data_IF_760862604943
#
_entry.id   IF_760862604943
#
_cell.length_a   1.000
_cell.length_b   1.000
_cell.length_c   1.000
_cell.angle_alpha   90.00
_cell.angle_beta   90.00
_cell.angle_gamma   90.00
#
_symmetry.space_group_name_H-M   'P 1'
#
loop_
_entity.id
_entity.type
_entity.pdbx_description
1 polymer ?
#
# COMPACT_ATOMS: atom_id res chain seq x y z
N UNK A 1 -30.69 3.87 5.72
CA UNK A 1 -29.95 5.18 5.73
C UNK A 1 -29.08 5.54 4.66
N UNK A 2 -28.94 6.95 4.13
CA UNK A 2 -28.51 7.36 2.99
C UNK A 2 -26.83 6.78 3.47
N UNK A 3 -26.11 6.17 2.57
CA UNK A 3 -25.13 5.15 2.54
C UNK A 3 -23.75 6.48 1.67
N UNK A 4 -22.82 7.14 2.86
CA UNK A 4 -21.99 7.95 2.30
C UNK A 4 -20.50 7.20 1.82
N UNK A 5 -20.47 8.07 0.41
CA UNK A 5 -19.33 7.42 0.12
C UNK A 5 -17.92 8.08 0.48
N UNK A 6 -16.49 7.46 0.30
CA UNK A 6 -15.86 7.95 0.75
C UNK A 6 -15.18 9.20 -0.27
N UNK A 7 -14.85 9.95 0.45
CA UNK A 7 -14.70 11.27 -0.47
C UNK A 7 -13.57 11.25 -1.05
N UNK A 8 -12.86 10.68 -2.15
CA UNK A 8 -11.89 10.33 -2.99
C UNK A 8 -11.26 11.94 -2.68
N UNK A 9 -11.40 13.05 -3.37
CA UNK A 9 -10.88 14.21 -3.32
C UNK A 9 -10.17 14.66 -1.92
N UNK A 10 -11.52 14.60 -1.30
CA UNK A 10 -11.04 14.98 0.29
C UNK A 10 -9.99 14.32 0.92
N UNK A 11 -10.05 12.87 0.53
CA UNK A 11 -8.85 12.05 0.79
C UNK A 11 -7.30 12.27 0.22
N UNK A 12 -7.74 12.24 -0.79
CA UNK A 12 -6.50 13.00 -1.77
C UNK A 12 -5.95 14.08 -1.46
N UNK A 13 -6.53 15.47 -1.14
CA UNK A 13 -5.92 16.97 -0.89
C UNK A 13 -5.59 16.84 0.76
N UNK A 14 -6.01 15.80 1.24
CA UNK A 14 -5.89 16.07 2.86
C UNK A 14 -4.81 15.41 3.09
N UNK A 15 -4.48 13.76 1.80
CA UNK A 15 -3.43 13.48 2.11
C UNK A 15 -1.88 14.24 1.76
N UNK A 16 -1.88 15.14 0.99
CA UNK A 16 -1.08 15.57 0.39
C UNK A 16 -0.79 16.93 1.17
N UNK A 17 -2.14 17.50 2.15
CA UNK A 17 -1.27 18.50 3.17
C UNK A 17 -0.61 17.81 4.25
N UNK A 18 -1.55 16.62 4.31
CA UNK A 18 -1.07 16.04 5.82
C UNK A 18 0.79 15.34 5.73
N UNK A 19 1.19 15.39 4.18
CA UNK A 19 2.73 15.13 3.85
C UNK A 19 3.44 16.37 3.85
N UNK A 20 2.82 17.18 3.40
CA UNK A 20 3.63 18.82 3.19
C UNK A 20 3.86 19.11 4.48
N UNK A 21 2.68 19.06 5.64
CA UNK A 21 3.00 19.80 6.80
C UNK A 21 3.52 18.58 7.92
N UNK A 22 3.34 17.47 7.72
CA UNK A 22 4.65 16.84 8.53
C UNK A 22 5.48 16.28 8.07
N UNK A 23 6.36 16.85 6.48
CA UNK A 23 6.91 16.23 5.94
C UNK A 23 8.67 15.84 6.66
N UNK A 24 8.90 16.47 7.50
CA UNK A 24 10.29 16.87 8.63
C UNK A 24 9.53 15.27 9.70
N UNK A 25 8.72 14.94 10.13
CA UNK A 25 8.44 14.03 10.90
C UNK A 25 8.25 12.49 10.11
N UNK A 26 7.95 12.81 8.80
CA UNK A 26 7.64 11.31 7.70
C UNK A 26 9.13 11.01 7.69
N UNK A 27 10.26 12.05 6.63
CA UNK A 27 11.55 11.91 7.28
C UNK A 27 12.46 11.34 8.02
N UNK A 28 12.64 11.98 9.28
CA UNK A 28 12.34 11.29 10.83
C UNK A 28 11.88 9.86 10.80
N UNK A 29 10.85 9.80 10.12
CA UNK A 29 10.11 8.41 10.63
C UNK A 29 10.51 7.05 9.74
N UNK A 30 11.19 7.55 8.47
CA UNK A 30 11.74 6.62 7.13
C UNK A 30 12.81 6.56 6.86
N UNK A 31 13.87 7.38 7.82
CA UNK A 31 15.20 7.61 7.42
C UNK A 31 16.01 6.43 6.75
N UNK A 32 15.59 4.93 7.61
CA UNK A 32 16.09 3.94 7.11
C UNK A 32 15.97 2.82 5.46
N UNK A 33 14.48 3.45 5.76
CA UNK A 33 13.97 3.14 4.55
C UNK A 33 14.65 3.68 3.09
N UNK A 34 14.60 5.30 3.65
CA UNK A 34 15.32 6.44 2.60
C UNK A 34 17.00 6.40 2.14
N UNK A 35 17.70 5.81 3.44
CA UNK A 35 18.73 5.47 3.02
C UNK A 35 19.34 4.20 2.15
N UNK A 36 18.46 2.88 2.91
CA UNK A 36 18.35 2.19 1.86
C UNK A 36 17.95 2.26 0.48
N UNK A 37 16.89 3.16 0.32
CA UNK A 37 16.54 3.27 -1.38
C UNK A 37 17.62 4.10 -2.03
N UNK A 38 17.98 4.71 -1.31
CA UNK A 38 19.23 5.50 -2.04
C UNK A 38 20.43 4.93 -2.14
N UNK A 39 20.76 4.04 -1.29
CA UNK A 39 22.62 3.18 -1.35
C UNK A 39 21.93 2.26 -2.58
N UNK A 40 20.78 1.65 -2.27
CA UNK A 40 20.45 0.71 -3.77
C UNK A 40 20.15 1.24 -4.56
N UNK A 41 20.57 2.28 -5.38
CA UNK A 41 20.12 3.20 -6.57
C UNK A 41 21.73 3.60 -7.22
N UNK A 42 22.58 4.09 -6.22
CA UNK A 42 23.77 4.62 -5.89
C UNK A 42 24.74 2.56 -5.94
N UNK A 43 24.47 1.97 -5.62
CA UNK A 43 25.66 0.57 -5.16
C UNK A 43 24.80 -0.43 -6.89
N UNK A 44 23.81 0.17 -7.52
CA UNK A 44 23.08 -0.14 -8.64
C UNK A 44 24.26 0.34 -10.00
N UNK A 45 24.18 1.58 -9.50
CA UNK A 45 25.17 2.18 -10.83
C UNK A 45 26.99 1.70 -10.48
N UNK A 46 27.24 1.22 -9.70
CA UNK A 46 28.43 1.04 -9.65
C UNK A 46 28.87 -0.54 -10.06
N UNK A 47 27.89 -1.47 -9.90
CA UNK A 47 27.61 -2.99 -9.65
C UNK A 47 27.66 -3.44 -11.40
N UNK A 48 28.88 -4.25 -11.36
CA UNK A 48 29.01 -4.56 -12.85
C UNK A 48 27.97 -6.15 -12.73
N UNK A 49 27.79 -6.73 -13.64
CA UNK A 49 26.70 -7.48 -13.94
C UNK A 49 26.60 -8.92 -13.43
N UNK A 50 27.73 -9.06 -12.45
CA UNK A 50 27.74 -10.48 -11.91
C UNK A 50 27.54 -10.30 -10.39
N UNK A 51 26.75 -9.79 -9.63
CA UNK A 51 26.03 -9.70 -8.75
C UNK A 51 25.28 -11.21 -8.37
N UNK A 52 26.05 -11.55 -7.48
CA UNK A 52 25.36 -12.62 -7.22
C UNK A 52 24.14 -13.20 -6.25
N UNK A 53 23.50 -13.82 -6.89
CA UNK A 53 21.77 -13.82 -6.15
C UNK A 53 21.71 -13.63 -4.74
N UNK A 54 22.73 -14.56 -3.89
CA UNK A 54 22.31 -14.07 -2.80
C UNK A 54 22.87 -12.72 -2.16
N UNK A 55 23.44 -11.87 -3.10
CA UNK A 55 23.53 -10.18 -2.72
C UNK A 55 22.22 -10.23 -2.56
N UNK A 56 21.58 -9.73 -3.73
CA UNK A 56 20.27 -9.42 -4.52
C UNK A 56 19.08 -10.13 -3.55
N UNK A 57 19.21 -10.98 -2.87
CA UNK A 57 18.42 -11.81 -1.93
C UNK A 57 18.69 -10.90 -0.27
N UNK A 58 19.59 -10.84 0.17
CA UNK A 58 20.12 -9.97 1.17
C UNK A 58 19.25 -8.49 1.12
N UNK A 59 19.56 -7.40 0.02
CA UNK A 59 19.49 -6.30 -0.69
C UNK A 59 17.43 -6.44 -0.42
N UNK A 60 17.03 -7.06 -1.00
CA UNK A 60 15.35 -7.00 -1.02
C UNK A 60 14.75 -7.66 0.78
N UNK A 61 15.72 -8.23 0.77
CA UNK A 61 15.19 -8.54 2.52
C UNK A 61 15.17 -6.92 3.37
N UNK A 62 16.33 -6.58 3.45
CA UNK A 62 16.97 -5.35 4.02
C UNK A 62 16.12 -4.22 3.61
N UNK A 63 15.46 -4.23 2.36
CA UNK A 63 14.62 -2.87 1.81
C UNK A 63 12.77 -3.24 2.62
N UNK A 64 12.82 -4.63 2.57
CA UNK A 64 11.47 -5.13 3.15
C UNK A 64 11.07 -4.76 4.87
N UNK A 65 12.11 -5.08 5.29
CA UNK A 65 12.49 -4.99 6.57
C UNK A 65 12.74 -3.39 6.76
N UNK A 66 13.13 -2.49 6.28
CA UNK A 66 13.30 -1.30 6.29
C UNK A 66 12.24 -0.47 6.05
N UNK A 67 11.47 -0.96 4.79
CA UNK A 67 9.68 -0.77 4.29
C UNK A 67 8.89 -0.93 5.42
N UNK A 68 8.79 -2.34 5.86
CA UNK A 68 7.81 -2.34 7.36
C UNK A 68 8.51 -1.83 8.69
N UNK A 69 9.41 -1.21 9.07
CA UNK A 69 9.91 -0.30 9.98
C UNK A 69 8.96 0.66 9.79
N UNK A 70 9.36 1.71 8.50
CA UNK A 70 8.88 2.72 8.46
C UNK A 70 7.47 2.31 8.07
N UNK A 71 6.45 1.56 7.43
CA UNK A 71 5.11 1.47 7.45
C UNK A 71 4.55 1.69 8.27
N UNK A 72 4.83 1.25 9.42
CA UNK A 72 4.55 1.02 11.04
C UNK A 72 4.39 2.18 11.88
N UNK A 73 5.25 3.01 11.66
CA UNK A 73 5.73 3.96 12.24
C UNK A 73 5.10 5.55 11.24
N UNK A 74 4.73 5.40 10.31
CA UNK A 74 3.89 6.38 9.54
C UNK A 74 2.82 6.18 9.84
N UNK A 75 2.12 5.07 9.55
CA UNK A 75 0.57 4.64 9.87
C UNK A 75 0.22 5.24 11.87
N UNK A 76 1.40 4.79 12.41
CA UNK A 76 1.26 5.37 13.93
C UNK A 76 0.87 6.52 14.02
N UNK A 77 2.20 7.63 13.72
CA UNK A 77 1.95 8.85 13.32
C UNK A 77 0.69 9.21 13.35
N UNK A 78 0.02 8.92 12.07
CA UNK A 78 -1.17 9.74 11.12
C UNK A 78 -2.03 9.15 12.09
N UNK A 79 -2.55 8.09 12.69
CA UNK A 79 -3.41 7.64 13.47
C UNK A 79 -3.33 8.04 14.99
N UNK A 80 -2.26 7.80 15.39
CA UNK A 80 -2.52 7.82 16.85
C UNK A 80 -2.10 9.11 17.46
N UNK A 81 -2.03 10.46 16.68
CA UNK A 81 -1.81 11.89 17.32
C UNK A 81 -2.94 12.46 17.81
N UNK A 82 -3.88 11.80 18.52
CA UNK A 82 -4.84 12.09 18.96
C UNK A 82 -5.55 11.21 20.66
N UNK A 83 -4.86 10.02 20.63
CA UNK A 83 -5.68 8.70 21.78
C UNK A 83 -4.97 7.57 22.66
N UNK A 84 -3.42 7.93 22.31
CA UNK A 84 -3.04 6.47 22.95
C UNK A 84 -1.56 6.61 24.10
N UNK A 85 -2.06 6.13 25.05
CA UNK A 85 -1.60 5.68 26.67
C UNK A 85 -0.46 4.99 25.98
N UNK A 86 0.88 5.18 26.01
CA UNK A 86 2.42 4.29 26.07
C UNK A 86 2.19 2.91 27.13
N UNK A 87 1.60 2.69 27.66
CA UNK A 87 1.21 1.18 28.72
C UNK A 87 0.83 0.26 28.11
N UNK A 88 0.00 0.00 27.21
CA UNK A 88 -0.49 -0.90 26.11
C UNK A 88 -0.08 -1.47 25.04
N UNK A 89 1.85 -1.00 24.64
CA UNK A 89 2.10 -0.72 23.22
C UNK A 89 2.83 -2.18 23.00
N UNK A 90 2.51 -3.24 22.43
CA UNK A 90 3.53 -4.36 22.16
C UNK A 90 5.29 -4.09 22.22
N UNK A 91 6.05 -4.71 21.97
CA UNK A 91 7.41 -4.43 21.90
C UNK A 91 7.46 -3.96 20.50
N UNK A 92 8.50 -3.01 20.30
CA UNK A 92 8.98 -2.67 18.99
C UNK A 92 9.17 -4.02 18.05
N UNK A 93 8.67 -3.97 17.09
CA UNK A 93 9.07 -6.07 16.37
C UNK A 93 8.04 -6.17 16.18
N UNK A 94 7.47 -6.73 16.98
CA UNK A 94 6.24 -7.72 16.21
C UNK A 94 5.01 -6.83 15.51
N UNK A 95 5.11 -5.94 15.50
CA UNK A 95 3.85 -5.07 15.12
C UNK A 95 4.30 -5.16 13.47
N UNK A 96 6.13 -4.85 12.85
CA UNK A 96 6.72 -4.87 11.88
C UNK A 96 6.64 -6.36 11.24
N UNK A 97 6.52 -6.99 12.30
CA UNK A 97 6.65 -8.80 11.58
C UNK A 97 5.39 -9.23 11.64
N UNK A 98 4.00 -8.59 11.77
CA UNK A 98 2.51 -9.34 11.63
C UNK A 98 2.92 -8.68 9.99
N UNK A 99 3.21 -7.11 10.03
CA UNK A 99 3.06 -6.47 8.96
C UNK A 99 3.81 -6.84 7.30
N UNK A 100 4.87 -7.79 7.95
CA UNK A 100 5.08 -9.05 6.75
C UNK A 100 5.30 -10.14 6.80
N UNK A 101 4.04 -10.36 7.62
CA UNK A 101 3.36 -11.43 7.49
C UNK A 101 2.24 -11.44 6.63
N UNK A 102 1.49 -10.34 7.03
CA UNK A 102 0.53 -9.96 6.19
C UNK A 102 0.75 -9.57 4.31
N UNK A 103 1.94 -8.66 4.31
CA UNK A 103 2.53 -8.75 2.72
C UNK A 103 2.91 -10.17 2.17
N UNK A 104 3.65 -11.02 3.04
CA UNK A 104 3.54 -12.36 2.32
C UNK A 104 2.25 -13.04 1.95
N UNK A 105 1.13 -13.02 2.53
CA UNK A 105 0.14 -13.80 2.44
C UNK A 105 -0.63 -12.95 1.17
N UNK A 106 -0.76 -11.64 1.17
CA UNK A 106 -0.92 -10.81 0.00
C UNK A 106 -0.02 -11.12 -0.93
N UNK A 107 1.48 -11.20 -0.98
CA UNK A 107 2.22 -11.28 -1.87
C UNK A 107 1.55 -13.17 -2.86
N UNK A 108 1.71 -14.06 -2.36
CA UNK A 108 1.08 -15.43 -2.24
C UNK A 108 -0.24 -15.58 -2.62
N UNK A 109 -1.65 -14.73 -2.13
CA UNK A 109 -2.61 -14.49 -3.19
C UNK A 109 -2.54 -14.09 -4.32
N UNK A 110 -1.87 -12.19 -4.45
CA UNK A 110 -1.82 -12.03 -5.97
C UNK A 110 -0.80 -12.90 -7.18
N UNK A 111 0.04 -13.83 -6.89
CA UNK A 111 0.88 -14.79 -6.97
C UNK A 111 0.20 -15.70 -7.80
N UNK A 112 -0.88 -16.50 -6.95
CA UNK A 112 -1.91 -17.08 -7.13
C UNK A 112 -2.98 -16.69 -8.36
N UNK A 113 -3.49 -15.50 -8.37
CA UNK A 113 -4.33 -14.88 -9.03
C UNK A 113 -3.67 -14.73 -10.50
N UNK A 114 -2.01 -14.15 -10.68
CA UNK A 114 -1.07 -14.07 -11.63
C UNK A 114 -1.82 -15.07 -12.25
N UNK A 115 -0.87 -16.54 -11.79
CA UNK A 115 -0.57 -17.46 -12.64
C UNK A 115 -1.81 -17.93 -12.83
N UNK A 116 -2.90 -17.85 -11.70
CA UNK A 116 -4.27 -18.33 -12.84
C UNK A 116 -4.76 -17.71 -13.70
N UNK A 117 -4.78 -16.42 -14.06
CA UNK A 117 -4.96 -15.78 -14.63
C UNK A 117 -3.77 -15.62 -16.35
N UNK A 118 -2.69 -15.94 -16.26
CA UNK A 118 -1.40 -16.72 -17.17
C UNK A 118 -2.20 -17.97 -17.53
N UNK A 119 -2.28 -18.90 -16.64
CA UNK A 119 -2.85 -20.29 -17.27
C UNK A 119 -4.12 -20.14 -17.93
N UNK A 120 -5.47 -19.18 -17.57
CA UNK A 120 -6.15 -19.00 -18.28
C UNK A 120 -6.46 -18.42 -19.81
N UNK A 121 -5.35 -17.60 -19.43
CA UNK A 121 -5.25 -16.82 -20.92
C UNK A 121 -4.41 -17.24 -21.86
N UNK A 122 -3.34 -18.05 -21.69
CA UNK A 122 -2.46 -19.35 -21.95
C UNK A 122 -3.11 -20.02 -23.01
N UNK A 123 -4.16 -21.13 -21.99
CA UNK A 123 -5.59 -21.81 -22.72
C UNK A 123 -6.21 -21.37 -23.76
N UNK A 124 -6.58 -20.41 -23.70
CA UNK A 124 -7.31 -19.57 -24.33
C UNK A 124 -6.73 -18.60 -25.53
N UNK A 125 -5.56 -19.06 -25.46
CA UNK A 125 -4.56 -18.92 -26.78
C UNK A 125 -4.39 -16.90 -27.04
N UNK A 126 -4.86 -16.64 -25.65
CA UNK A 126 -4.74 -14.91 -26.26
C UNK A 126 -3.34 -14.73 -25.68
N UNK A 127 -2.63 -15.32 -25.13
CA UNK A 127 -1.01 -15.07 -24.97
C UNK A 127 -0.51 -16.09 -25.95
N UNK A 128 -0.81 -15.68 -27.43
CA UNK A 128 0.48 -16.18 -28.51
C UNK A 128 1.65 -15.19 -29.17
N UNK A 129 2.50 -15.33 -29.88
CA UNK A 129 3.48 -14.57 -30.19
C UNK A 129 2.45 -14.09 -31.86
N UNK A 130 1.78 -14.39 -32.21
CA UNK A 130 0.69 -13.48 -33.05
C UNK A 130 -0.53 -13.32 -32.28
N UNK A 131 -1.04 -12.53 -31.09
CA UNK A 131 -1.42 -11.47 -30.73
C UNK A 131 -0.79 -10.28 -30.80
N UNK A 132 -1.80 -9.26 -31.85
CA UNK A 132 -1.14 -8.05 -32.05
C UNK A 132 -1.54 -7.01 -30.76
N UNK A 133 -0.33 -6.22 -30.48
CA UNK A 133 0.43 -5.62 -29.32
C UNK A 133 -1.31 -4.60 -28.67
N UNK A 134 -2.10 -4.42 -29.35
CA UNK A 134 -3.25 -3.77 -28.60
C UNK A 134 -3.94 -5.21 -27.87
N UNK A 135 -3.85 -6.54 -28.33
CA UNK A 135 -4.66 -7.52 -27.27
C UNK A 135 -3.42 -7.62 -26.19
N UNK A 136 -2.42 -8.17 -26.37
CA UNK A 136 -1.72 -8.11 -25.06
C UNK A 136 -1.50 -7.13 -24.12
N UNK A 137 -1.65 -5.90 -24.37
CA UNK A 137 -2.00 -4.42 -23.97
C UNK A 137 -3.14 -5.00 -22.71
N UNK A 138 -4.40 -5.26 -23.36
CA UNK A 138 -5.69 -5.46 -23.56
C UNK A 138 -5.65 -6.48 -22.36
N UNK A 139 -4.82 -7.89 -22.42
CA UNK A 139 -5.27 -9.24 -21.50
C UNK A 139 -4.01 -8.72 -20.69
N UNK A 140 -2.94 -7.98 -20.38
CA UNK A 140 -2.55 -7.45 -19.34
C UNK A 140 -3.12 -6.15 -18.23
N UNK A 141 -3.75 -5.37 -18.63
CA UNK A 141 -4.51 -4.52 -18.50
C UNK A 141 -5.88 -5.80 -17.67
N UNK A 142 -6.32 -6.48 -18.27
CA UNK A 142 -7.66 -6.88 -17.68
C UNK A 142 -6.91 -8.18 -16.14
N UNK A 143 -5.94 -8.42 -16.32
CA UNK A 143 -5.07 -9.74 -15.62
C UNK A 143 -4.69 -8.72 -14.17
N UNK A 144 -4.38 -7.59 -14.18
CA UNK A 144 -4.24 -6.47 -12.99
C UNK A 144 -5.45 -5.94 -12.71
N UNK A 145 -6.83 -6.26 -12.94
CA UNK A 145 -7.75 -5.63 -12.14
C UNK A 145 -8.00 -6.48 -10.78
N UNK A 146 -8.20 -7.85 -11.04
CA UNK A 146 -8.34 -8.37 -9.65
C UNK A 146 -7.02 -8.40 -8.70
N UNK A 147 -5.76 -8.34 -9.67
CA UNK A 147 -5.00 -7.73 -8.39
C UNK A 147 -5.04 -6.86 -7.64
N UNK A 148 -5.70 -5.54 -8.68
CA UNK A 148 -6.01 -3.96 -7.83
C UNK A 148 -6.64 -3.84 -6.84
N UNK A 149 -7.81 -4.83 -7.39
CA UNK A 149 -9.14 -5.00 -6.36
C UNK A 149 -8.65 -5.83 -5.13
N UNK A 150 -7.68 -6.72 -5.05
CA UNK A 150 -7.79 -7.81 -3.84
C UNK A 150 -6.52 -6.39 -3.15
N UNK A 151 -5.74 -5.54 -3.44
CA UNK A 151 -4.84 -5.10 -2.37
C UNK A 151 -5.61 -4.05 -2.27
N UNK A 152 -6.37 -3.45 -2.71
CA UNK A 152 -7.09 -2.39 -2.25
C UNK A 152 -8.17 -2.59 -1.11
N UNK A 153 -8.44 -4.01 -0.83
CA UNK A 153 -9.56 -4.19 0.24
C UNK A 153 -8.61 -4.31 0.98
N UNK A 154 -7.69 -5.36 0.95
CA UNK A 154 -7.11 -5.87 2.40
C UNK A 154 -5.89 -5.05 2.72
N UNK A 155 -5.45 -3.94 1.62
CA UNK A 155 -4.32 -3.03 2.28
C UNK A 155 -4.89 -2.65 3.46
N UNK A 156 -5.70 -1.73 3.71
CA UNK A 156 -6.88 -1.71 4.90
C UNK A 156 -6.24 -2.52 6.82
N UNK A 157 -5.79 -3.46 6.13
CA UNK A 157 -5.00 -4.44 7.27
C UNK A 157 -3.54 -3.92 7.93
N UNK A 158 -3.38 -3.23 7.28
CA UNK A 158 -1.89 -2.35 7.60
C UNK A 158 -2.01 -1.64 8.63
N UNK A 159 -2.36 -0.30 8.35
CA UNK A 159 -3.03 0.27 9.21
C UNK A 159 -3.80 -0.03 10.94
N UNK A 160 -4.38 -0.41 10.36
CA UNK A 160 -4.82 -1.67 11.54
C UNK A 160 -4.05 -2.16 12.28
N UNK A 161 -2.97 -2.95 11.81
CA UNK A 161 -1.78 -3.82 12.24
C UNK A 161 -0.97 -2.61 13.10
N UNK A 162 -0.80 -1.70 12.50
CA UNK A 162 0.07 -0.25 12.77
C UNK A 162 -0.21 -0.12 13.90
N UNK A 163 -1.49 -0.22 14.19
CA UNK A 163 -2.00 0.84 15.62
C UNK A 163 -2.37 -0.17 16.47
N UNK A 164 -2.43 -1.42 16.17
CA UNK A 164 -2.94 -2.84 17.19
C UNK A 164 -4.56 -2.18 17.43
N UNK A 165 -4.82 -1.76 16.60
CA UNK A 165 -6.66 -2.15 16.21
C UNK A 165 -7.19 -3.37 16.39
N UNK A 166 -8.48 -3.46 17.25
CA UNK A 166 -8.84 -4.96 17.57
C UNK A 166 -10.70 -4.80 17.40
N UNK A 167 -11.13 -5.55 16.02
CA UNK A 167 -10.40 -7.00 15.52
C UNK A 167 -9.47 -6.70 14.26
N UNK A 168 -9.11 -7.18 14.58
CA UNK A 168 -7.70 -7.02 12.83
C UNK A 168 -7.51 -8.54 12.06
N UNK A 169 -6.97 -8.27 11.10
CA UNK A 169 -6.52 -9.38 9.78
C UNK A 169 -7.53 -9.20 8.57
N UNK A 170 -7.21 -9.83 7.40
CA UNK A 170 -7.55 -9.98 6.08
C UNK A 170 -9.23 -10.11 6.07
N UNK A 171 -9.95 -10.95 6.72
CA UNK A 171 -10.96 -11.23 6.86
C UNK A 171 -11.87 -9.61 7.40
N UNK A 172 -11.30 -9.03 8.57
CA UNK A 172 -11.89 -7.79 8.81
C UNK A 172 -11.41 -6.44 8.03
N UNK A 173 -10.12 -6.58 7.47
CA UNK A 173 -10.09 -5.20 6.20
C UNK A 173 -11.00 -5.73 4.86
N UNK A 174 -11.00 -7.41 4.98
CA UNK A 174 -12.05 -7.49 3.88
C UNK A 174 -13.89 -6.93 4.19
N UNK A 175 -13.60 -7.09 5.27
CA UNK A 175 -15.54 -7.00 5.90
C UNK A 175 -15.97 -5.02 5.92
N UNK A 176 -14.33 -4.79 6.27
CA UNK A 176 -14.09 -3.13 6.43
C UNK A 176 -14.60 -2.41 4.91
N UNK A 177 -13.81 -2.81 4.26
CA UNK A 177 -13.77 -2.43 2.50
C UNK A 177 -15.20 -2.64 2.22
N UNK A 178 -16.11 -3.37 2.28
CA UNK A 178 -17.48 -3.91 1.37
C UNK A 178 -18.06 -2.43 1.24
N UNK A 179 -18.50 -1.80 2.33
CA UNK A 179 -19.04 -0.92 1.93
C UNK A 179 -18.65 0.63 1.27
N UNK A 180 -17.43 0.77 0.80
CA UNK A 180 -16.28 1.61 0.49
C UNK A 180 -15.90 0.97 -0.59
N UNK A 181 -15.41 -0.35 -1.35
CA UNK A 181 -14.63 -1.09 -2.33
C UNK A 181 -14.70 0.11 -3.69
N UNK A 182 -15.20 0.27 -4.35
CA UNK A 182 -15.16 1.52 -5.52
C UNK A 182 -14.04 2.12 -5.51
N UNK A 183 -14.30 3.30 -4.05
CA UNK A 183 -13.45 4.62 -3.66
C UNK A 183 -12.14 3.89 -3.04
N UNK A 184 -12.68 3.08 -2.55
CA UNK A 184 -11.14 2.11 -2.34
C UNK A 184 -10.01 1.46 -3.85
N UNK A 185 -10.74 1.18 -4.50
CA UNK A 185 -10.33 0.60 -5.36
C UNK A 185 -9.23 1.79 -6.44
N UNK A 186 -9.70 3.31 -6.06
CA UNK A 186 -9.37 4.19 -7.01
C UNK A 186 -8.14 4.92 -5.84
N UNK A 187 -8.55 4.72 -5.13
CA UNK A 187 -7.70 6.17 -4.26
C UNK A 187 -6.17 4.65 -3.75
N UNK A 188 -6.49 3.42 -3.26
CA UNK A 188 -5.17 2.51 -3.08
C UNK A 188 -4.90 1.30 -4.21
N UNK A 189 -5.76 1.67 -5.42
CA UNK A 189 -5.47 0.82 -6.78
C UNK A 189 -4.68 1.62 -7.64
N UNK A 190 -6.04 2.35 -8.30
CA UNK A 190 -5.51 3.07 -9.90
C UNK A 190 -4.63 3.65 -9.27
N UNK A 191 -4.38 4.79 -8.62
CA UNK A 191 -3.63 5.78 -8.23
C UNK A 191 -2.28 5.54 -8.19
N UNK A 192 -1.94 4.09 -6.96
CA UNK A 192 -0.66 3.39 -6.93
C UNK A 192 0.09 3.10 -8.08
N UNK A 193 -0.86 2.32 -8.90
CA UNK A 193 -0.97 2.11 -10.34
C UNK A 193 -0.42 2.65 -11.17
N UNK A 194 -1.13 3.53 -10.92
CA UNK A 194 -0.67 5.26 -12.15
C UNK A 194 0.91 5.15 -12.20
N UNK A 195 1.15 5.75 -11.10
CA UNK A 195 2.77 6.09 -10.32
C UNK A 195 3.45 4.84 -10.83
N UNK A 196 3.19 3.56 -11.00
CA UNK A 196 4.06 2.48 -10.95
C UNK A 196 4.52 2.76 -12.06
N UNK A 197 3.23 3.05 -13.43
CA UNK A 197 3.34 3.12 -14.88
C UNK A 197 3.77 4.59 -15.02
N UNK A 198 4.08 4.94 -14.56
CA UNK A 198 5.15 6.77 -14.90
C UNK A 198 6.27 5.97 -14.48
N UNK A 199 6.69 5.81 -13.64
CA UNK A 199 8.37 5.28 -13.14
C UNK A 199 8.52 3.96 -13.91
N UNK A 200 7.70 3.27 -14.54
CA UNK A 200 7.93 2.21 -15.39
C UNK A 200 8.31 2.64 -16.82
N UNK A 201 8.04 3.34 -17.28
CA UNK A 201 7.93 4.24 -19.01
C UNK A 201 9.04 5.13 -18.91
N UNK A 202 9.98 5.50 -17.91
CA UNK A 202 10.78 6.31 -17.94
C UNK A 202 12.09 5.56 -18.64
N UNK A 203 12.72 5.64 -19.43
CA UNK A 203 14.16 4.96 -20.23
C UNK A 203 15.17 4.93 -18.87
N UNK A 204 15.83 3.58 -19.11
CA UNK A 204 16.92 3.17 -18.24
C UNK A 204 17.97 3.77 -18.51
N UNK A 205 18.56 4.67 -18.72
CA UNK A 205 19.84 5.42 -19.12
C UNK A 205 20.93 5.15 -18.68
N UNK A 206 21.21 4.26 -17.68
CA UNK A 206 22.68 4.19 -17.18
C UNK A 206 22.96 4.80 -15.80
N UNK A 207 22.32 6.17 -16.15
CA UNK A 207 22.59 7.78 -15.37
C UNK A 207 22.02 7.62 -13.59
N UNK A 208 23.27 7.74 -13.10
CA UNK A 208 22.80 7.43 -11.77
C UNK A 208 21.83 8.42 -10.99
N UNK A 209 22.33 9.34 -11.75
CA UNK A 209 21.57 10.77 -11.09
C UNK A 209 20.23 10.64 -11.44
N UNK A 210 19.79 10.03 -12.53
CA UNK A 210 18.42 9.91 -13.28
C UNK A 210 17.38 8.52 -11.90
N UNK A 211 18.53 7.96 -11.99
CA UNK A 211 17.96 6.67 -11.35
C UNK A 211 17.74 6.85 -9.39
N UNK A 212 18.47 7.92 -9.08
CA UNK A 212 18.65 8.65 -8.06
C UNK A 212 17.32 9.15 -7.89
N UNK A 213 17.18 9.86 -8.87
CA UNK A 213 15.94 11.17 -9.05
C UNK A 213 14.40 10.28 -8.91
N UNK A 214 14.49 9.28 -9.31
CA UNK A 214 13.35 8.08 -9.54
C UNK A 214 13.17 7.35 -8.22
N UNK A 215 14.29 6.89 -7.71
CA UNK A 215 14.07 6.48 -6.05
C UNK A 215 13.30 7.55 -5.10
N UNK A 216 13.91 8.87 -5.44
CA UNK A 216 13.58 9.66 -4.50
C UNK A 216 12.04 9.96 -5.15
N UNK A 217 11.37 9.70 -5.84
CA UNK A 217 9.83 9.72 -6.80
C UNK A 217 9.30 8.86 -6.28
N UNK A 218 10.02 7.56 -6.69
CA UNK A 218 9.23 6.13 -5.53
C UNK A 218 9.07 6.66 -3.99
N UNK A 219 9.89 6.95 -3.67
CA UNK A 219 9.73 6.78 -2.15
C UNK A 219 8.77 8.07 -1.87
N UNK A 220 8.64 9.06 -1.91
CA UNK A 220 7.61 10.13 -2.02
C UNK A 220 6.14 10.07 -2.46
N UNK A 221 5.91 9.08 -3.47
CA UNK A 221 4.90 8.16 -3.80
C UNK A 221 4.21 7.07 -3.13
N UNK A 222 5.05 6.14 -2.23
CA UNK A 222 5.01 5.17 -1.02
C UNK A 222 4.33 6.33 -0.13
N UNK A 223 5.16 7.06 0.35
CA UNK A 223 4.96 8.11 1.96
C UNK A 223 3.49 8.52 0.97
N UNK A 224 2.81 9.00 -0.14
CA UNK A 224 1.56 9.67 -0.58
C UNK A 224 0.83 8.29 -0.02
N UNK A 225 0.78 7.57 -0.81
CA UNK A 225 -0.09 5.97 -0.48
C UNK A 225 -0.18 5.99 0.30
N UNK A 226 1.23 5.71 2.15
CA UNK A 226 0.54 5.28 3.18
C UNK A 226 -0.39 6.17 4.03
N UNK A 227 -0.08 8.01 3.53
CA UNK A 227 -1.02 8.48 3.69
C UNK A 227 -2.66 8.57 3.26
N UNK A 228 -2.74 8.58 2.08
CA UNK A 228 -4.20 7.89 1.32
C UNK A 228 -4.65 6.65 2.14
N UNK A 229 -4.00 5.32 2.62
CA UNK A 229 -4.32 4.24 2.95
C UNK A 229 -4.62 4.60 4.42
N UNK A 230 -4.44 5.43 5.37
CA UNK A 230 -4.16 5.66 7.04
C UNK A 230 -5.44 6.41 6.55
N UNK A 231 -5.58 7.76 6.14
CA UNK A 231 -7.07 9.01 6.38
C UNK A 231 -7.89 7.94 5.55
N UNK A 232 -7.54 7.02 4.83
CA UNK A 232 -8.99 6.19 4.02
C UNK A 232 -9.49 5.01 5.42
N UNK A 233 -8.43 4.51 5.80
CA UNK A 233 -9.01 4.14 7.57
C UNK A 233 -9.37 4.55 7.89
N UNK A 234 -8.75 5.50 8.85
CA UNK A 234 -9.86 7.08 9.52
C UNK A 234 -11.02 6.93 9.30
N UNK A 235 -10.69 7.12 8.29
CA UNK A 235 -12.46 7.56 8.12
C UNK A 235 -13.62 6.69 8.06
N UNK A 236 -13.08 5.34 7.42
CA UNK A 236 -13.82 4.27 7.40
C UNK A 236 -14.51 4.24 8.71
N UNK A 237 -13.07 3.72 9.68
CA UNK A 237 -13.39 3.54 10.71
C UNK A 237 -14.42 4.71 12.15
N UNK A 238 -13.89 5.66 11.67
CA UNK A 238 -14.62 7.07 12.63
C UNK A 238 -16.78 7.20 12.22
N UNK A 239 -17.10 6.56 10.88
CA UNK A 239 -17.39 6.67 10.10
C UNK A 239 -18.79 5.46 10.75
N UNK A 240 -18.57 4.21 10.92
CA UNK A 240 -19.10 3.54 11.77
C UNK A 240 -19.10 3.08 12.83
N UNK A 241 -18.00 4.20 13.38
CA UNK A 241 -18.23 4.49 15.22
C UNK A 241 -19.43 5.30 15.56
N UNK A 242 -19.73 7.05 14.91
CA UNK A 242 -20.77 7.52 14.81
C UNK A 242 -22.03 6.54 13.90
N UNK A 243 -22.09 5.66 13.53
CA UNK A 243 -23.77 5.22 12.65
C UNK A 243 -24.36 4.01 13.61
N UNK A 244 -23.38 3.58 14.35
CA UNK A 244 -23.32 2.60 15.79
C UNK A 244 -24.20 3.71 16.71
N UNK A 245 -23.29 4.58 17.16
CA UNK A 245 -23.89 5.55 18.47
C UNK A 245 -25.01 5.96 17.76
N UNK A 246 -25.36 6.51 16.79
CA UNK A 246 -27.04 7.17 16.06
C UNK A 246 -27.99 5.97 16.47
N UNK A 247 -27.40 4.69 15.87
CA UNK A 247 -28.45 3.18 16.05
C UNK A 247 -29.05 3.04 18.15
N UNK A 248 -27.67 3.29 18.57
CA UNK A 248 -28.14 2.88 19.65
C UNK A 248 -28.86 4.38 20.47
N UNK A 249 -28.71 5.72 20.11
CA UNK A 249 -29.58 6.89 20.34
C UNK A 249 -31.05 6.82 19.88
N UNK A 250 -31.25 5.88 18.60
CA UNK A 250 -32.52 5.63 18.14
C UNK A 250 -33.40 5.27 18.95
N UNK A 251 -32.52 3.97 19.07
CA UNK A 251 -33.13 2.65 19.90
C UNK A 251 -33.18 3.04 21.72
N UNK A 252 -32.88 4.22 22.13
CA UNK A 252 -32.88 4.41 23.25
C UNK A 252 -34.59 5.27 23.22
N UNK A 253 -34.96 5.87 22.25
CA UNK A 253 -35.75 7.06 22.05
C UNK A 253 -36.87 6.22 21.63
N UNK A 254 -36.83 4.76 21.82
CA UNK A 254 -38.04 4.24 21.18
C UNK A 254 -38.78 3.24 22.25
N UNK A 255 -37.78 2.70 23.19
CA UNK A 255 -38.38 2.00 24.24
C UNK A 255 -38.48 3.19 25.53
#
# INVERSE_FOLDING_TARGET
MKKYPLPILYTLVSSARLMRDKWRAFLALSWPYLAVTVATQVLQSHSDETDSVPLLFLYCLMVMVAMAWATVRLHREILLNRQSSPADSPPSGLREMRILGYWLMMFIAIMVVVFGWVVLSSAIGLIHERSGLWIQILVGAVGTLPMIWLVSRWGLVIPATAIDDEPRGLRFAWRLSQEHKGALFILTGIIPMSSGLLISSLPADGNWAIALGFGLFSYLAWAYEICILSLSYQWIVQRQTIDKMLQQSHLKLAA
#
